data_IF_007799164929
#
_entry.id   IF_007799164929
#
_cell.length_a   1.000
_cell.length_b   1.000
_cell.length_c   1.000
_cell.angle_alpha   90.00
_cell.angle_beta   90.00
_cell.angle_gamma   90.00
#
_symmetry.space_group_name_H-M   'P 1'
#
loop_
_entity.id
_entity.type
_entity.pdbx_description
1 polymer ?
#
# COMPACT_ATOMS: atom_id res chain seq x y z
N UNK A 1 -11.90 -2.45 -0.27
CA UNK A 1 -11.15 -3.37 -0.94
C UNK A 1 -9.96 -3.99 -0.30
N UNK A 2 -8.96 -2.89 -0.07
CA UNK A 2 -7.64 -3.70 0.50
C UNK A 2 -7.82 -3.57 2.46
N UNK A 3 -8.81 -3.16 3.07
CA UNK A 3 -9.02 -3.92 4.61
C UNK A 3 -9.64 -5.31 4.30
N UNK A 4 -10.49 -5.38 3.30
CA UNK A 4 -11.31 -6.60 3.30
C UNK A 4 -10.19 -7.67 3.14
N UNK A 5 -9.17 -7.29 2.16
CA UNK A 5 -8.28 -8.54 1.74
C UNK A 5 -7.52 -9.03 3.09
N UNK A 6 -7.19 -7.49 4.07
CA UNK A 6 -6.19 -7.84 4.85
C UNK A 6 -6.84 -8.45 6.13
N UNK A 7 -7.77 -8.16 6.16
CA UNK A 7 -9.06 -9.23 7.44
C UNK A 7 -9.38 -10.68 6.78
N UNK A 8 -9.20 -10.80 5.26
CA UNK A 8 -9.30 -12.35 5.07
C UNK A 8 -8.22 -13.00 5.11
N UNK A 9 -6.83 -12.37 4.82
CA UNK A 9 -5.96 -12.76 5.47
C UNK A 9 -5.66 -13.07 7.02
N UNK A 10 -6.30 -12.04 7.27
CA UNK A 10 -6.24 -12.26 9.03
C UNK A 10 -6.37 -13.89 9.34
N UNK A 11 -7.75 -14.04 9.14
CA UNK A 11 -8.80 -15.34 9.01
C UNK A 11 -8.36 -16.39 8.83
N UNK A 12 -7.32 -16.27 8.14
CA UNK A 12 -6.71 -17.71 6.93
C UNK A 12 -5.73 -17.90 8.09
N UNK A 13 -4.96 -16.92 8.44
CA UNK A 13 -3.64 -16.97 9.32
C UNK A 13 -4.14 -17.31 10.87
N UNK A 14 -4.75 -17.09 11.35
CA UNK A 14 -6.25 -17.88 12.56
C UNK A 14 -6.58 -19.05 12.72
N UNK A 15 -6.86 -19.17 11.36
CA UNK A 15 -7.19 -20.44 10.74
C UNK A 15 -6.62 -21.82 10.73
N UNK A 16 -5.07 -21.68 10.66
CA UNK A 16 -4.29 -22.13 10.28
C UNK A 16 -4.00 -22.52 8.89
N UNK A 17 -4.92 -21.81 7.39
CA UNK A 17 -4.74 -22.75 6.27
C UNK A 17 -3.89 -22.79 5.85
N UNK A 18 -3.34 -23.79 5.25
CA UNK A 18 -2.48 -24.46 4.64
C UNK A 18 -1.98 -23.92 2.89
N UNK A 19 -2.78 -23.28 2.65
CA UNK A 19 -3.21 -22.54 1.47
C UNK A 19 -2.08 -21.45 1.54
N UNK A 20 -2.11 -20.56 2.98
CA UNK A 20 -1.60 -19.14 3.17
C UNK A 20 -0.72 -19.45 3.74
N UNK A 21 0.68 -19.88 3.70
CA UNK A 21 2.15 -19.76 4.67
C UNK A 21 2.57 -18.20 4.48
N UNK A 22 2.29 -17.54 5.32
CA UNK A 22 2.56 -15.88 5.93
C UNK A 22 3.22 -15.83 7.01
N UNK A 23 4.31 -15.60 7.24
CA UNK A 23 4.94 -15.30 8.82
C UNK A 23 4.27 -14.51 9.64
N UNK A 24 3.80 -14.48 10.57
CA UNK A 24 3.45 -13.38 11.46
C UNK A 24 4.18 -11.60 11.37
N UNK A 25 5.18 -11.91 11.60
CA UNK A 25 5.96 -10.65 11.16
C UNK A 25 5.41 -9.89 9.80
N UNK A 26 5.46 -10.79 8.83
CA UNK A 26 4.92 -10.49 7.31
C UNK A 26 3.47 -9.51 7.02
N UNK A 27 2.52 -10.37 8.00
CA UNK A 27 1.56 -10.50 7.91
C UNK A 27 1.52 -8.83 9.00
N UNK A 28 1.84 -8.25 10.21
CA UNK A 28 2.23 -7.02 10.90
C UNK A 28 2.69 -6.35 10.24
N UNK A 29 3.20 -6.34 9.08
CA UNK A 29 3.63 -5.15 8.31
C UNK A 29 2.68 -4.60 6.99
N UNK A 30 2.07 -5.57 6.95
CA UNK A 30 0.68 -5.53 5.83
C UNK A 30 -0.49 -4.72 6.33
N UNK A 31 -0.62 -5.17 7.92
CA UNK A 31 -1.64 -4.73 8.67
C UNK A 31 -1.41 -3.33 8.81
N UNK A 32 -0.06 -3.19 9.45
CA UNK A 32 0.52 -1.64 9.68
C UNK A 32 0.24 -0.40 7.96
N UNK A 33 0.57 -1.49 6.97
CA UNK A 33 0.25 -0.72 5.88
C UNK A 33 -0.93 -0.44 5.85
N UNK A 34 -2.16 -0.94 5.97
CA UNK A 34 -3.76 -0.87 5.76
C UNK A 34 -4.45 0.28 7.16
N UNK A 35 -3.51 -0.04 8.87
CA UNK A 35 -3.84 1.33 9.36
C UNK A 35 -3.69 2.28 8.42
N UNK A 36 -2.26 2.52 8.45
CA UNK A 36 -1.36 3.93 7.33
C UNK A 36 -2.11 4.76 6.86
N UNK A 37 -3.17 3.69 5.72
CA UNK A 37 -3.89 4.35 4.34
C UNK A 37 -5.39 4.60 4.65
N UNK A 38 -5.82 4.07 6.66
CA UNK A 38 -7.19 4.16 7.09
C UNK A 38 -7.33 5.54 7.62
N UNK A 39 -6.00 5.99 8.64
CA UNK A 39 -5.49 7.11 9.32
C UNK A 39 -5.35 8.15 8.64
N UNK A 40 -4.75 7.65 7.23
CA UNK A 40 -4.57 9.06 5.72
C UNK A 40 -6.10 9.65 5.59
N UNK A 41 -7.20 8.65 4.91
CA UNK A 41 -8.16 8.89 4.76
C UNK A 41 -8.88 10.03 6.08
N UNK A 42 -8.61 9.56 7.24
CA UNK A 42 -9.27 10.37 8.73
C UNK A 42 -8.66 11.54 8.30
N UNK A 43 -7.54 11.74 8.42
CA UNK A 43 -6.56 12.68 8.29
C UNK A 43 -7.17 13.98 6.72
N UNK A 44 -7.33 12.92 5.90
CA UNK A 44 -7.85 13.57 4.56
C UNK A 44 -8.87 14.66 4.90
N UNK A 45 -9.61 13.71 5.09
CA UNK A 45 -11.27 14.44 5.40
C UNK A 45 -11.45 15.48 7.09
N UNK A 46 -10.45 15.49 7.51
CA UNK A 46 -10.14 16.67 8.95
C UNK A 46 -8.98 17.89 8.16
N UNK A 47 -8.96 17.74 6.87
CA UNK A 47 -7.66 18.63 6.71
C UNK A 47 -6.26 18.74 6.99
N UNK A 48 -5.69 17.45 7.35
CA UNK A 48 -4.54 17.44 7.95
C UNK A 48 -3.93 16.96 6.78
N UNK A 49 -3.64 17.27 5.57
CA UNK A 49 -3.14 16.69 4.31
C UNK A 49 -1.91 16.01 4.19
N UNK A 50 -0.55 17.50 4.97
CA UNK A 50 0.81 16.84 5.12
C UNK A 50 0.48 15.66 6.19
N UNK A 51 -0.24 15.47 6.96
CA UNK A 51 -0.09 13.89 7.84
C UNK A 51 -0.92 12.83 7.25
N UNK A 52 -1.88 12.97 6.33
CA UNK A 52 -2.03 11.82 5.16
C UNK A 52 -1.07 11.19 4.11
N UNK A 53 -0.55 12.58 3.61
CA UNK A 53 0.61 12.14 2.98
C UNK A 53 1.95 11.53 3.35
N UNK A 54 2.37 11.36 4.81
CA UNK A 54 3.19 10.93 5.25
C UNK A 54 2.71 9.74 5.77
N UNK A 55 1.41 9.21 6.13
CA UNK A 55 0.72 8.04 6.35
C UNK A 55 1.04 7.32 4.98
N UNK A 56 0.53 7.70 4.19
CA UNK A 56 0.39 6.93 2.95
C UNK A 56 2.24 6.42 2.26
N UNK A 57 2.85 7.59 2.68
CA UNK A 57 4.45 7.08 2.64
C UNK A 57 5.04 6.07 3.60
N UNK A 58 4.18 6.07 4.87
CA UNK A 58 4.30 5.29 5.51
C UNK A 58 4.21 3.99 4.92
N UNK A 59 2.88 3.66 4.35
CA UNK A 59 1.85 2.98 3.94
C UNK A 59 2.86 2.00 3.33
N UNK A 60 3.54 2.93 1.99
CA UNK A 60 4.22 1.92 0.78
C UNK A 60 5.58 1.18 1.61
N UNK A 61 6.24 2.08 2.76
CA UNK A 61 7.07 1.25 3.11
C UNK A 61 7.16 -0.05 3.68
N UNK A 62 5.94 0.06 4.25
CA UNK A 62 5.32 -1.51 5.19
C UNK A 62 4.80 -1.92 4.24
N UNK A 63 4.00 -1.82 3.00
CA UNK A 63 3.75 -2.71 2.09
C UNK A 63 5.01 -3.15 1.51
N UNK A 64 5.91 -2.55 0.82
CA UNK A 64 6.82 -3.53 0.49
C UNK A 64 8.26 -4.28 1.86
N UNK A 65 7.87 -4.26 2.39
CA UNK A 65 8.35 -4.67 3.67
C UNK A 65 7.82 -6.01 3.63
N UNK A 66 6.33 -6.09 4.22
CA UNK A 66 5.39 -7.21 4.34
C UNK A 66 4.71 -7.79 2.75
N UNK A 67 4.83 -7.41 1.31
CA UNK A 67 4.98 -7.91 0.80
C UNK A 67 5.80 -8.82 0.18
N UNK A 68 7.53 -8.48 0.81
CA UNK A 68 8.93 -9.08 0.32
C UNK A 68 9.56 -9.77 1.62
N UNK A 69 9.04 -9.81 2.39
CA UNK A 69 9.98 -10.28 3.66
C UNK A 69 10.31 -11.97 3.74
N UNK A 70 9.98 -12.61 2.69
CA UNK A 70 9.71 -14.13 2.74
C UNK A 70 11.01 -14.33 1.54
N UNK A 71 11.19 -13.40 1.25
CA UNK A 71 12.15 -13.44 -0.02
C UNK A 71 13.60 -12.74 0.66
N UNK A 72 13.18 -11.42 1.28
CA UNK A 72 14.36 -10.92 2.06
C UNK A 72 14.25 -10.65 3.72
N UNK A 73 14.65 -11.31 4.19
CA UNK A 73 14.40 -11.02 5.61
C UNK A 73 15.19 -10.24 6.13
N UNK A 74 15.90 -9.98 5.38
CA UNK A 74 16.97 -8.25 5.75
C UNK A 74 15.92 -7.03 5.75
N UNK A 75 15.02 -6.90 4.95
CA UNK A 75 14.26 -6.16 4.87
C UNK A 75 13.47 -5.07 6.15
N UNK A 76 12.83 -5.83 7.22
CA UNK A 76 12.77 -5.00 8.80
C UNK A 76 14.20 -4.40 9.27
N UNK A 77 15.04 -4.69 8.90
CA UNK A 77 16.48 -3.86 9.75
C UNK A 77 16.85 -3.00 8.56
N UNK A 78 16.30 -2.74 7.26
CA UNK A 78 16.69 -1.48 6.43
C UNK A 78 16.07 -0.38 6.77
N UNK A 79 16.75 0.56 7.29
CA UNK A 79 16.61 1.79 7.80
C UNK A 79 16.37 2.99 6.34
N UNK A 80 16.96 2.34 5.29
CA UNK A 80 17.20 3.60 4.16
C UNK A 80 16.10 3.23 3.03
N UNK A 81 15.01 3.61 3.32
CA UNK A 81 13.29 3.94 1.82
C UNK A 81 14.41 3.13 0.65
N UNK A 82 15.31 4.09 -0.30
CA UNK A 82 15.94 4.02 -1.30
C UNK A 82 16.27 2.10 -1.17
N UNK A 83 17.05 1.59 -0.32
CA UNK A 83 17.70 0.01 -0.11
C UNK A 83 16.25 -0.21 0.28
N UNK A 84 15.33 -0.65 1.05
CA UNK A 84 14.07 -0.76 0.79
C UNK A 84 13.67 -1.48 -0.72
N UNK A 85 13.58 -0.27 -0.93
CA UNK A 85 13.25 -0.50 -2.46
C UNK A 85 13.52 -1.45 -3.59
N UNK A 86 15.18 -0.83 -3.25
CA UNK A 86 16.10 -1.50 -4.38
C UNK A 86 15.87 -3.27 -4.23
N UNK A 87 15.90 -3.78 -3.22
CA UNK A 87 15.50 -5.11 -2.68
C UNK A 87 14.13 -5.72 -2.76
N UNK A 88 13.32 -5.24 -2.21
CA UNK A 88 11.91 -4.95 -2.71
C UNK A 88 12.50 -5.32 -4.47
N UNK A 89 12.75 -4.56 -5.11
CA UNK A 89 13.04 -4.81 -7.09
C UNK A 89 13.32 -6.41 -7.16
N UNK A 90 14.29 -6.69 -6.00
CA UNK A 90 15.17 -8.14 -6.42
C UNK A 90 14.54 -8.92 -6.36
N UNK A 91 13.35 -9.00 -5.16
CA UNK A 91 12.46 -9.96 -5.17
C UNK A 91 11.71 -10.38 -6.29
N UNK A 92 11.04 -11.93 -6.43
CA UNK A 92 10.10 -12.34 -7.42
C UNK A 92 8.68 -11.90 -7.36
N UNK A 93 8.62 -11.29 -6.19
CA UNK A 93 6.89 -10.26 -5.88
C UNK A 93 7.42 -9.08 -7.49
N UNK A 94 8.27 -8.60 -7.43
CA UNK A 94 8.66 -7.45 -8.13
C UNK A 94 9.10 -7.82 -9.52
N UNK A 95 9.33 -8.61 -9.65
CA UNK A 95 10.48 -8.87 -10.95
C UNK A 95 9.50 -9.21 -12.40
N UNK A 96 10.34 -9.85 -13.61
CA UNK A 96 9.25 -10.12 -14.88
C UNK A 96 8.22 -8.87 -15.06
N UNK A 97 7.14 -9.32 -15.45
CA UNK A 97 5.86 -8.83 -15.51
C UNK A 97 5.33 -8.19 -14.47
N UNK A 98 5.69 -7.83 -13.05
CA UNK A 98 5.58 -7.40 -12.11
C UNK A 98 6.23 -5.93 -11.77
N UNK A 99 7.39 -5.95 -12.53
CA UNK A 99 8.45 -4.56 -12.45
C UNK A 99 7.88 -3.38 -12.63
N UNK A 100 6.48 -3.52 -13.08
CA UNK A 100 5.67 -2.00 -13.59
C UNK A 100 5.13 -1.58 -12.28
N UNK A 101 4.29 -2.44 -11.38
CA UNK A 101 3.76 -2.47 -9.97
C UNK A 101 4.83 -1.51 -9.18
N UNK A 102 6.22 -2.15 -8.99
CA UNK A 102 6.55 -1.88 -8.16
C UNK A 102 7.11 -0.36 -8.65
N UNK A 103 7.37 -0.16 -10.18
CA UNK A 103 7.95 1.64 -10.83
C UNK A 103 6.82 2.28 -10.23
N UNK A 104 5.68 1.42 -10.34
CA UNK A 104 4.73 3.01 -10.20
C UNK A 104 4.36 3.47 -8.72
N UNK A 105 4.78 2.15 -7.32
CA UNK A 105 4.78 2.60 -6.06
C UNK A 105 6.06 3.41 -5.61
N UNK A 106 6.99 3.24 -6.55
CA UNK A 106 8.45 3.87 -6.15
C UNK A 106 7.74 5.59 -7.03
N UNK A 107 7.06 5.69 -8.17
CA UNK A 107 6.84 7.10 -8.53
C UNK A 107 6.06 7.65 -7.72
N UNK A 108 4.65 6.81 -7.05
CA UNK A 108 3.93 8.21 -5.77
C UNK A 108 4.31 8.09 -4.64
N UNK A 109 5.56 7.22 -4.43
CA UNK A 109 6.24 7.07 -3.13
C UNK A 109 7.42 8.91 -3.67
N UNK A 110 7.67 9.03 -4.55
CA UNK A 110 8.39 10.11 -4.90
C UNK A 110 7.60 11.23 -4.95
N UNK A 111 6.40 11.56 -5.27
CA UNK A 111 5.25 12.37 -5.03
C UNK A 111 5.33 12.25 -3.94
N UNK A 112 4.63 11.56 -3.17
CA UNK A 112 5.02 12.17 -1.57
C UNK A 112 6.14 12.64 -0.75
N UNK A 113 6.89 12.17 -1.31
CA UNK A 113 8.21 13.19 -0.54
C UNK A 113 8.89 14.34 -1.04
N UNK A 114 7.73 14.80 -2.11
CA UNK A 114 8.26 16.10 -2.21
C UNK A 114 7.56 17.11 -1.16
N UNK A 115 6.33 16.59 -0.70
CA UNK A 115 5.28 17.25 0.36
C UNK A 115 6.09 17.50 1.93
N UNK A 116 7.22 16.32 1.98
CA UNK A 116 7.52 16.05 2.92
C UNK A 116 8.81 17.10 3.71
N UNK A 117 9.60 17.08 2.32
CA UNK A 117 10.91 18.18 2.55
C UNK A 117 10.21 19.00 1.86
N UNK A 118 10.41 20.51 3.05
CA UNK A 118 10.44 21.86 2.88
C UNK A 118 11.70 22.55 2.37
N UNK A 119 12.00 21.72 0.83
CA UNK A 119 13.51 22.01 0.52
C UNK A 119 13.17 23.02 -0.76
N UNK A 120 11.58 22.92 -0.84
CA UNK A 120 11.15 24.45 -1.68
C UNK A 120 9.94 25.01 -0.47
N UNK A 121 9.97 26.50 -0.95
CA UNK A 121 8.67 26.90 -0.01
C UNK A 121 7.67 26.68 -0.98
N UNK A 122 7.12 26.84 -2.24
CA UNK A 122 5.76 26.13 -2.80
C UNK A 122 5.61 24.65 -1.89
N UNK A 123 6.02 23.83 -1.41
CA UNK A 123 5.99 22.82 -0.85
C UNK A 123 5.23 22.89 0.43
N UNK A 124 5.64 24.31 0.83
CA UNK A 124 5.07 24.11 2.55
C UNK A 124 3.59 24.77 2.41
N UNK A 125 2.99 23.89 3.16
CA UNK A 125 1.43 24.40 3.72
C UNK A 125 1.85 25.90 4.29
N UNK A 126 1.51 27.17 3.72
CA UNK A 126 0.92 28.20 4.33
C UNK A 126 0.44 28.66 5.16
N UNK A 127 0.84 28.44 6.75
CA UNK A 127 -0.61 28.45 7.53
C UNK A 127 -0.49 29.68 7.87
N UNK A 128 -1.89 30.93 7.81
CA UNK A 128 -1.89 32.22 8.43
C UNK A 128 -2.34 32.63 9.38
N UNK A 129 -1.62 33.22 10.09
CA UNK A 129 -2.48 33.78 11.72
C UNK A 129 -3.75 33.43 12.33
N UNK A 130 -4.69 33.34 10.80
CA UNK A 130 -6.03 33.25 10.68
C UNK A 130 -6.52 31.52 10.95
N UNK A 131 -5.63 30.97 10.02
CA UNK A 131 -5.99 29.62 9.82
C UNK A 131 -5.30 28.66 10.42
N UNK A 132 -4.73 28.78 12.18
CA UNK A 132 -4.20 27.92 12.74
C UNK A 132 -4.78 26.43 12.88
N UNK A 133 -5.98 26.16 12.56
CA UNK A 133 -6.58 25.00 12.31
C UNK A 133 -6.61 24.41 11.12
N UNK A 134 -6.65 22.91 10.87
CA UNK A 134 -7.14 22.58 9.83
C UNK A 134 -8.23 22.52 9.09
N UNK A 135 -8.14 22.86 8.16
CA UNK A 135 -9.79 22.89 7.40
C UNK A 135 -9.68 21.88 5.74
N UNK A 136 -10.83 21.54 6.11
CA UNK A 136 -11.51 20.74 4.64
C UNK A 136 -11.07 21.46 3.70
N UNK A 137 -10.54 21.36 2.09
CA UNK A 137 -10.19 22.02 0.91
C UNK A 137 -10.73 20.95 0.26
N UNK A 138 -11.73 20.96 -1.04
CA UNK A 138 -11.92 19.54 -1.69
C UNK A 138 -10.66 19.51 -2.89
N UNK A 139 -10.34 20.48 -3.08
CA UNK A 139 -8.87 20.16 -4.33
C UNK A 139 -7.89 19.23 -3.45
N UNK A 140 -7.18 19.92 -2.11
CA UNK A 140 -6.36 19.05 -1.78
C UNK A 140 -6.78 17.62 -1.55
N UNK A 141 -7.97 17.49 -0.62
CA UNK A 141 -8.84 16.41 -0.12
C UNK A 141 -9.13 15.54 -1.68
N UNK A 142 -9.11 15.82 -2.84
CA UNK A 142 -9.33 15.23 -4.12
C UNK A 142 -7.56 14.81 -4.74
N UNK A 143 -6.56 15.35 -3.94
CA UNK A 143 -5.25 15.00 -4.75
C UNK A 143 -4.92 13.92 -4.35
N UNK A 144 -5.41 13.56 -2.38
CA UNK A 144 -4.64 12.58 -1.72
C UNK A 144 -5.45 11.29 -2.09
N UNK A 145 -6.99 11.33 -2.34
CA UNK A 145 -7.85 10.53 -2.78
C UNK A 145 -7.54 9.95 -3.96
N UNK A 146 -7.02 10.66 -4.95
CA UNK A 146 -6.50 10.29 -6.59
C UNK A 146 -5.30 9.81 -6.07
N UNK A 147 -4.22 9.64 -5.50
CA UNK A 147 -3.01 9.05 -4.86
C UNK A 147 -3.62 8.44 -4.11
N UNK A 148 -4.42 7.75 -3.62
CA UNK A 148 -4.77 6.58 -3.15
C UNK A 148 -5.36 5.57 -3.69
N UNK A 149 -6.22 5.83 -4.90
CA UNK A 149 -7.06 5.20 -6.15
C UNK A 149 -5.51 4.84 -6.84
N UNK A 150 -4.60 5.12 -6.91
CA UNK A 150 -3.76 4.34 -7.59
C UNK A 150 -2.37 3.40 -7.03
N UNK A 151 -2.48 3.71 -5.45
CA UNK A 151 -1.62 2.63 -4.33
C UNK A 151 -2.17 1.68 -4.22
N UNK A 152 -3.35 1.86 -4.08
CA UNK A 152 -4.51 0.42 -3.35
C UNK A 152 -4.38 -0.50 -4.52
N UNK A 153 -5.09 -0.44 -5.71
CA UNK A 153 -4.94 -1.45 -7.15
C UNK A 153 -3.40 -2.55 -7.18
N UNK A 154 -2.32 -1.42 -6.46
CA UNK A 154 -1.21 -2.25 -6.52
C UNK A 154 -1.14 -3.12 -5.61
N UNK A 155 -1.20 -2.62 -4.32
CA UNK A 155 -1.53 -3.56 -3.16
C UNK A 155 -2.36 -4.70 -3.21
N UNK A 156 -3.43 -4.61 -3.99
CA UNK A 156 -3.93 -5.34 -3.95
C UNK A 156 -3.83 -6.55 -5.20
N UNK A 157 -3.38 -6.19 -6.47
CA UNK A 157 -3.03 -6.55 -7.44
C UNK A 157 -1.83 -8.18 -6.92
N UNK A 158 -0.98 -7.00 -6.37
CA UNK A 158 0.08 -7.78 -5.50
C UNK A 158 0.23 -8.90 -4.69
N UNK A 159 -0.30 -9.00 -3.49
CA UNK A 159 -1.20 -9.66 -3.34
C UNK A 159 -1.93 -11.00 -3.52
N UNK A 160 -3.07 -10.76 -4.47
CA UNK A 160 -3.48 -11.43 -5.66
C UNK A 160 -2.40 -12.21 -6.37
N UNK A 161 -1.70 -12.06 -6.88
CA UNK A 161 -0.61 -12.71 -8.18
C UNK A 161 0.49 -13.37 -6.96
N UNK A 162 0.65 -12.67 -5.89
CA UNK A 162 1.79 -13.63 -4.81
C UNK A 162 0.81 -14.48 -4.02
N UNK A 163 -0.30 -14.71 -3.78
CA UNK A 163 -0.79 -15.42 -2.84
C UNK A 163 -2.29 -15.97 -3.67
N UNK A 164 -1.78 -16.80 -4.80
CA UNK A 164 -2.89 -16.49 -5.89
C UNK A 164 -4.06 -17.66 -5.61
N UNK A 165 -3.00 -18.54 -4.98
CA UNK A 165 -4.27 -19.66 -4.54
C UNK A 165 -5.09 -19.39 -3.06
N UNK A 166 -4.76 -18.41 -2.06
CA UNK A 166 -4.94 -17.95 -1.33
C UNK A 166 -6.54 -17.05 -1.33
N UNK A 167 -5.65 -16.08 -2.37
CA UNK A 167 -6.80 -15.00 -3.41
C UNK A 167 -8.09 -15.82 -3.49
N UNK A 168 -7.82 -16.96 -4.46
CA UNK A 168 -9.13 -18.08 -5.31
C UNK A 168 -10.06 -18.26 -3.89
N UNK A 169 -9.58 -18.75 -3.10
CA UNK A 169 -10.63 -19.37 -1.60
C UNK A 169 -10.89 -18.75 -0.63
N UNK A 170 -10.50 -17.30 -1.14
CA UNK A 170 -11.78 -16.09 -0.48
C UNK A 170 -13.21 -16.66 -0.50
N UNK A 171 -13.95 -15.60 0.72
CA UNK A 171 -15.50 -15.89 0.17
C UNK A 171 -16.28 -14.68 -1.04
N UNK A 172 -17.16 -15.67 -1.75
CA UNK A 172 -17.04 -14.95 -3.32
C UNK A 172 -17.50 -13.42 -2.68
N UNK A 173 -17.88 -12.97 -1.58
CA UNK A 173 -18.13 -11.21 -1.85
C UNK A 173 -16.69 -10.46 -1.38
N UNK A 174 -15.78 -10.72 -0.75
CA UNK A 174 -14.86 -10.39 -0.85
C UNK A 174 -14.35 -10.41 -1.62
N UNK A 175 -14.06 -11.59 -2.57
CA UNK A 175 -13.06 -11.37 -3.90
C UNK A 175 -14.04 -10.57 -5.06
N UNK A 176 -15.66 -10.44 -4.95
CA UNK A 176 -15.71 -9.79 -5.68
C UNK A 176 -15.21 -8.19 -5.51
N UNK A 177 -15.56 -7.48 -3.92
CA UNK A 177 -15.19 -6.54 -4.04
C UNK A 177 -13.01 -6.15 -4.41
N UNK A 178 -12.47 -7.25 -4.03
CA UNK A 178 -11.26 -6.93 -4.26
C UNK A 178 -11.16 -7.27 -6.04
N UNK A 179 -11.69 -7.78 -6.85
CA UNK A 179 -11.23 -8.41 -8.00
C UNK A 179 -11.82 -6.58 -8.70
N UNK A 180 -12.24 -5.67 -8.43
CA UNK A 180 -12.95 -4.47 -9.44
C UNK A 180 -11.67 -3.70 -8.62
N UNK A 181 -10.24 -3.81 -7.61
CA UNK A 181 -9.30 -2.92 -7.52
C UNK A 181 -8.11 -3.81 -8.74
N UNK A 182 -8.26 -5.12 -8.87
CA UNK A 182 -7.24 -5.43 -9.53
C UNK A 182 -7.33 -4.83 -11.09
N UNK A 183 -5.82 -4.51 -10.94
CA UNK A 183 -5.16 -3.62 -12.26
C UNK A 183 -5.56 -4.40 -13.85
N UNK A 184 -6.31 -4.05 -14.79
CA UNK A 184 -7.05 -4.63 -15.85
C UNK A 184 -5.33 -5.73 -16.22
N UNK A 185 -4.27 -4.83 -16.78
CA UNK A 185 -3.55 -5.59 -17.03
C UNK A 185 -2.72 -7.06 -16.55
N UNK A 186 -3.01 -7.49 -15.55
CA UNK A 186 -2.61 -8.62 -14.72
C UNK A 186 -4.17 -9.57 -14.21
N UNK A 187 -5.29 -8.89 -14.75
CA UNK A 187 -6.28 -9.97 -14.89
C UNK A 187 -6.34 -11.12 -14.69
N UNK A 188 -5.58 -11.39 -15.97
CA UNK A 188 -5.67 -12.55 -16.45
C UNK A 188 -4.34 -13.59 -15.70
N UNK A 189 -3.84 -13.12 -15.57
CA UNK A 189 -2.79 -13.90 -14.16
C UNK A 189 -2.94 -14.26 -12.91
N UNK A 190 -3.88 -13.11 -12.43
CA UNK A 190 -4.48 -13.30 -11.37
C UNK A 190 -5.74 -14.13 -11.40
N UNK A 191 -6.60 -14.52 -12.34
CA UNK A 191 -6.99 -15.79 -12.86
C UNK A 191 -7.21 -17.17 -13.22
N UNK A 192 -5.17 -17.26 -13.45
CA UNK A 192 -4.97 -18.38 -13.83
C UNK A 192 -4.42 -18.92 -12.42
N UNK A 193 -5.23 -19.76 -12.16
CA UNK A 193 -4.88 -20.93 -10.90
C UNK A 193 -3.67 -21.70 -11.66
N UNK A 194 -2.04 -21.17 -10.76
CA UNK A 194 -1.08 -21.69 -10.86
C UNK A 194 -1.32 -23.07 -10.34
#
# INVERSE_FOLDING_TARGET
>A
AYLVLIEEIHHKIEQHDEVLKMPKEQYEYLQESCSDVGQAFFLTFHGCYKGAKLLLRSSIENFLKGSCLDEDESLPSTKSVYEVFDKARATGTFKETKANLHMQLHNEYALLCQDVHTADVSHMASITALNHFPSFHNEDAGNILKMVQKIIPIYITTIALKYNLAYHSMSYNYKEITNKEIINDYKKEVHNIA
#
